data_IF_393007552717
#
_entry.id   IF_393007552717
#
_cell.length_a   1.000
_cell.length_b   1.000
_cell.length_c   1.000
_cell.angle_alpha   90.00
_cell.angle_beta   90.00
_cell.angle_gamma   90.00
#
_symmetry.space_group_name_H-M   'P 1'
#
loop_
_entity.id
_entity.type
_entity.pdbx_description
1 polymer ?
#
# COMPACT_ATOMS: atom_id res chain seq x y z
N UNK A 1 4.46 -13.26 4.15
CA UNK A 1 5.16 -11.71 3.79
C UNK A 1 4.89 -10.86 5.36
N UNK A 2 6.12 -10.26 5.73
CA UNK A 2 6.17 -9.70 7.08
C UNK A 2 6.33 -8.39 6.44
N UNK A 3 5.30 -7.15 6.65
CA UNK A 3 5.56 -5.48 6.25
C UNK A 3 5.29 -5.08 7.27
N UNK A 4 6.81 -4.02 7.45
CA UNK A 4 6.50 -2.59 7.96
C UNK A 4 6.72 -1.38 7.33
N UNK A 5 5.60 -0.80 8.08
CA UNK A 5 5.43 0.59 7.82
C UNK A 5 6.13 1.99 9.09
N UNK A 6 6.82 2.52 8.87
CA UNK A 6 7.48 3.86 9.61
C UNK A 6 6.40 4.80 9.46
N UNK A 7 5.40 5.08 10.43
CA UNK A 7 4.66 6.41 10.27
C UNK A 7 5.09 7.47 11.59
N UNK A 8 5.28 8.08 11.15
CA UNK A 8 5.73 9.84 12.03
C UNK A 8 6.31 11.44 11.56
N UNK A 9 6.33 11.82 12.35
CA UNK A 9 5.78 13.55 12.35
C UNK A 9 7.51 14.22 12.08
N UNK A 10 7.92 14.33 10.59
CA UNK A 10 9.10 14.38 10.50
C UNK A 10 8.88 16.29 10.30
N UNK A 11 9.64 17.05 10.80
CA UNK A 11 10.42 18.38 10.88
C UNK A 11 11.21 18.88 9.90
N UNK A 12 10.24 19.74 8.81
CA UNK A 12 10.37 20.29 7.85
C UNK A 12 11.77 21.19 7.51
N UNK A 13 12.73 20.35 7.09
CA UNK A 13 13.90 20.55 7.01
C UNK A 13 15.05 20.15 7.83
N UNK A 14 14.30 19.27 8.84
CA UNK A 14 15.58 18.50 10.50
C UNK A 14 15.87 17.77 9.78
N UNK A 15 17.01 17.27 8.46
CA UNK A 15 17.15 16.04 8.45
C UNK A 15 17.56 15.00 9.47
N UNK A 16 19.03 15.42 10.01
CA UNK A 16 18.90 14.84 11.14
C UNK A 16 18.55 14.35 12.09
N UNK A 17 17.61 15.65 12.68
CA UNK A 17 16.77 15.21 13.40
C UNK A 17 15.74 13.88 13.03
N UNK A 18 15.04 14.20 11.89
CA UNK A 18 14.64 13.29 11.37
C UNK A 18 14.80 11.56 11.16
N UNK A 19 16.25 11.85 11.07
CA UNK A 19 17.56 10.53 11.16
C UNK A 19 16.86 9.79 12.38
N UNK A 20 17.27 10.81 13.79
CA UNK A 20 17.31 10.41 14.59
C UNK A 20 15.75 9.50 15.19
N UNK A 21 15.01 10.42 14.71
CA UNK A 21 13.45 10.33 15.33
C UNK A 21 13.00 9.35 14.63
N UNK A 22 13.56 8.51 13.52
CA UNK A 22 13.13 7.20 12.62
C UNK A 22 13.77 6.16 13.19
N UNK A 23 15.46 6.22 13.62
CA UNK A 23 15.65 5.54 14.40
C UNK A 23 15.48 4.91 15.64
N UNK A 24 15.28 6.14 16.75
CA UNK A 24 14.14 5.94 18.24
C UNK A 24 12.99 5.06 17.93
N UNK A 25 11.83 5.28 16.54
CA UNK A 25 11.04 4.88 16.36
C UNK A 25 11.11 3.38 16.52
N UNK A 26 12.10 3.04 15.15
CA UNK A 26 12.66 1.48 14.19
C UNK A 26 13.16 1.32 16.29
N UNK A 27 13.72 1.46 16.90
CA UNK A 27 14.59 0.72 18.41
C UNK A 27 13.44 0.32 18.94
N UNK A 28 11.94 1.15 19.17
CA UNK A 28 11.74 1.61 20.15
C UNK A 28 10.58 0.12 20.13
N UNK A 29 10.17 -0.21 18.46
CA UNK A 29 9.54 -1.40 18.06
C UNK A 29 7.96 -0.91 18.07
N UNK A 30 6.99 -1.90 17.68
CA UNK A 30 5.73 -1.82 17.51
C UNK A 30 4.72 -2.08 18.93
N UNK A 31 4.11 -1.14 19.19
CA UNK A 31 3.21 -0.96 20.65
C UNK A 31 2.41 -2.40 20.28
N UNK A 32 2.22 -3.46 21.10
CA UNK A 32 1.29 -4.25 21.02
C UNK A 32 1.09 -4.41 22.44
N UNK A 33 -0.17 -4.12 22.80
CA UNK A 33 -1.68 -4.26 23.45
C UNK A 33 -1.91 -5.14 24.14
N UNK A 34 -1.56 -5.41 25.57
CA UNK A 34 -1.71 -6.52 26.78
C UNK A 34 -3.29 -6.18 27.14
N UNK A 35 -4.49 -7.51 26.97
CA UNK A 35 -5.67 -7.37 27.62
C UNK A 35 -6.59 -5.76 27.77
N UNK A 36 -6.12 -5.08 26.55
CA UNK A 36 -7.21 -4.19 25.92
C UNK A 36 -6.22 -2.39 27.32
N UNK A 37 -5.53 -2.99 27.98
CA UNK A 37 -4.79 -1.96 28.83
C UNK A 37 -3.94 -0.92 28.10
N UNK A 38 -3.74 0.14 28.10
CA UNK A 38 -2.48 1.06 27.28
C UNK A 38 -1.09 1.25 27.92
N UNK A 39 -1.02 -0.11 28.56
CA UNK A 39 0.34 -0.48 28.89
C UNK A 39 1.37 -1.54 28.20
N UNK A 40 1.41 -1.13 27.24
CA UNK A 40 1.82 -2.08 25.76
C UNK A 40 3.43 -2.54 26.15
N UNK A 41 3.55 -3.53 25.69
CA UNK A 41 5.35 -3.98 25.57
C UNK A 41 5.46 -3.49 24.01
N UNK A 42 6.97 -2.99 23.81
CA UNK A 42 7.34 -2.08 22.24
C UNK A 42 8.15 -3.42 22.00
N UNK A 43 7.54 -4.24 20.89
CA UNK A 43 8.75 -5.51 20.26
C UNK A 43 9.15 -4.62 19.15
N UNK A 44 10.75 -4.76 19.34
CA UNK A 44 11.67 -3.79 18.26
C UNK A 44 11.52 -4.84 16.73
N UNK A 45 11.42 -3.29 16.11
CA UNK A 45 11.50 -4.23 15.18
C UNK A 45 12.34 -5.40 14.58
N UNK A 46 14.12 -5.12 15.25
CA UNK A 46 14.71 -6.54 15.04
C UNK A 46 14.37 -8.05 15.15
N UNK A 47 13.30 -7.81 16.21
CA UNK A 47 12.27 -9.01 16.72
C UNK A 47 11.25 -9.27 15.73
N UNK A 48 10.55 -8.54 14.55
CA UNK A 48 9.52 -8.20 13.87
C UNK A 48 10.29 -8.78 12.30
N UNK A 49 11.03 -8.86 12.26
CA UNK A 49 11.77 -9.35 11.22
C UNK A 49 11.12 -8.79 9.67
N UNK A 50 11.02 -8.04 9.55
CA UNK A 50 10.29 -7.37 8.20
C UNK A 50 11.01 -7.98 7.16
N UNK A 51 10.30 -8.21 5.77
CA UNK A 51 10.77 -8.28 4.71
C UNK A 51 11.10 -7.35 3.78
N UNK A 52 9.95 -6.23 4.30
CA UNK A 52 10.06 -4.99 3.66
C UNK A 52 9.64 -4.12 4.76
N UNK A 53 10.70 -2.44 4.80
CA UNK A 53 10.15 -1.77 5.67
C UNK A 53 9.75 -0.40 4.60
N UNK A 54 8.79 0.62 5.05
CA UNK A 54 8.23 1.46 4.02
C UNK A 54 8.24 2.60 4.79
N UNK A 55 9.11 3.19 4.48
CA UNK A 55 9.06 4.82 5.06
C UNK A 55 8.02 5.86 3.97
N UNK A 56 7.82 6.93 4.59
CA UNK A 56 6.63 8.16 4.22
C UNK A 56 6.98 8.73 2.94
N UNK A 57 6.48 9.68 2.35
CA UNK A 57 6.93 10.44 1.00
C UNK A 57 7.81 11.52 1.55
N UNK A 58 9.08 11.66 1.11
CA UNK A 58 10.14 12.71 1.81
C UNK A 58 10.06 12.73 3.34
N UNK A 59 10.51 11.39 3.36
CA UNK A 59 10.76 11.18 4.84
C UNK A 59 11.92 11.55 5.40
N UNK A 60 13.09 12.19 5.80
CA UNK A 60 14.03 12.59 5.96
C UNK A 60 13.96 14.41 5.93
N UNK A 61 13.15 15.07 4.77
CA UNK A 61 13.26 16.22 4.70
C UNK A 61 12.03 16.91 5.13
N UNK A 62 10.83 16.13 5.27
CA UNK A 62 9.99 16.82 5.17
C UNK A 62 9.37 17.48 3.95
N UNK A 63 8.02 17.81 3.60
CA UNK A 63 7.10 17.65 2.81
C UNK A 63 6.71 19.33 2.07
N UNK A 64 6.56 19.98 2.85
CA UNK A 64 5.51 21.23 2.33
C UNK A 64 6.53 22.26 2.35
N UNK A 65 7.72 21.94 1.27
CA UNK A 65 8.35 22.72 0.91
C UNK A 65 8.02 24.24 -0.29
N UNK A 66 8.00 25.44 -0.13
CA UNK A 66 7.04 26.40 -0.67
C UNK A 66 7.62 26.45 -1.94
N UNK A 67 9.00 26.05 -2.62
CA UNK A 67 9.68 26.55 -3.87
C UNK A 67 11.02 25.52 -4.14
N UNK A 68 10.76 25.33 -5.10
CA UNK A 68 12.09 25.40 -5.68
C UNK A 68 13.31 25.60 -5.47
N UNK A 69 13.43 26.95 -4.31
CA UNK A 69 14.48 27.42 -3.81
C UNK A 69 14.97 26.90 -2.69
N UNK A 70 13.60 26.60 -1.83
CA UNK A 70 13.26 26.05 -0.57
C UNK A 70 13.71 24.56 -0.31
N UNK A 71 13.35 24.25 -1.36
CA UNK A 71 13.86 22.58 -1.57
C UNK A 71 15.44 22.52 -1.85
N UNK A 72 15.82 22.89 -2.58
CA UNK A 72 17.13 22.90 -3.32
C UNK A 72 18.21 22.20 -1.99
N UNK A 73 18.56 22.46 -0.64
CA UNK A 73 19.51 22.22 0.38
C UNK A 73 18.97 20.97 0.21
N UNK A 74 18.05 20.15 0.15
CA UNK A 74 17.54 18.95 0.49
C UNK A 74 17.49 18.07 -0.62
N UNK A 75 18.03 18.11 -2.10
CA UNK A 75 18.33 17.42 -2.88
C UNK A 75 19.19 16.69 -2.88
N UNK A 76 18.98 15.35 -3.31
CA UNK A 76 19.79 13.99 -3.39
C UNK A 76 19.24 13.26 -5.15
N UNK A 77 21.36 13.10 -5.00
CA UNK A 77 21.27 12.59 -6.18
C UNK A 77 20.82 10.94 -5.56
N UNK A 78 19.79 10.36 -7.34
CA UNK A 78 19.29 9.20 -7.10
C UNK A 78 20.85 7.82 -6.63
N UNK A 79 20.08 7.27 -5.48
CA UNK A 79 20.68 6.45 -4.44
C UNK A 79 22.13 6.78 -3.53
N UNK A 80 22.10 8.24 -3.59
CA UNK A 80 23.28 9.19 -2.97
C UNK A 80 22.60 9.79 -1.78
N UNK A 81 23.44 10.31 -0.51
CA UNK A 81 22.97 11.28 -0.11
C UNK A 81 22.39 11.08 1.43
N UNK A 82 21.69 11.49 2.54
CA UNK A 82 21.09 10.70 3.59
C UNK A 82 19.98 9.90 3.63
N UNK A 83 19.58 9.89 2.35
CA UNK A 83 18.31 9.04 2.49
C UNK A 83 18.64 7.74 1.92
N UNK A 84 19.09 7.89 0.85
CA UNK A 84 20.05 6.69 0.69
C UNK A 84 21.13 5.90 1.84
N UNK A 85 21.62 6.64 2.40
CA UNK A 85 22.78 6.08 3.03
C UNK A 85 22.02 5.16 4.45
N UNK A 86 20.86 6.42 4.72
CA UNK A 86 19.63 5.69 6.00
C UNK A 86 19.30 4.26 5.84
N UNK A 87 19.21 4.01 4.43
CA UNK A 87 17.98 3.21 4.15
C UNK A 87 19.14 2.12 4.05
N UNK A 88 20.61 1.86 2.84
CA UNK A 88 21.12 1.06 3.05
C UNK A 88 21.92 0.70 4.87
N UNK A 89 21.69 0.96 5.28
CA UNK A 89 22.92 1.27 6.72
C UNK A 89 21.58 0.38 7.31
N UNK A 90 19.86 0.85 7.36
CA UNK A 90 18.74 0.57 7.65
C UNK A 90 18.38 -1.16 7.24
N UNK A 91 18.60 -1.03 5.73
CA UNK A 91 18.42 -2.36 5.05
C UNK A 91 19.56 -3.83 5.53
N UNK A 92 20.38 -3.23 5.37
CA UNK A 92 21.37 -4.42 6.30
C UNK A 92 21.28 -4.51 7.52
N UNK A 93 21.07 -3.46 8.71
CA UNK A 93 21.27 -4.26 10.04
C UNK A 93 19.91 -4.99 9.51
N UNK A 94 18.61 -4.94 9.31
CA UNK A 94 17.02 -5.60 9.76
C UNK A 94 17.28 -6.90 8.56
N UNK A 95 18.30 -6.84 7.68
CA UNK A 95 17.81 -7.91 6.74
C UNK A 95 17.04 -7.79 5.75
N UNK A 96 16.37 -6.33 5.30
CA UNK A 96 14.96 -6.79 4.88
C UNK A 96 15.13 -6.13 3.44
N UNK A 97 14.59 -5.71 2.42
CA UNK A 97 13.86 -4.05 1.58
C UNK A 97 13.63 -3.04 2.28
N UNK A 98 14.43 -1.88 1.57
CA UNK A 98 13.71 -0.22 2.75
C UNK A 98 13.28 0.38 1.51
N UNK A 99 11.95 1.12 1.60
CA UNK A 99 11.63 1.83 0.72
C UNK A 99 11.61 3.23 1.84
N UNK A 100 11.94 4.27 0.82
CA UNK A 100 12.56 5.62 1.41
C UNK A 100 12.28 6.65 0.10
N UNK A 101 10.93 7.86 0.75
CA UNK A 101 10.88 8.73 0.16
C UNK A 101 11.86 10.16 -0.08
N UNK A 102 11.96 10.59 -0.55
CA UNK A 102 13.08 11.62 -0.96
C UNK A 102 13.13 12.39 -2.59
N UNK A 103 13.57 13.89 -2.28
CA UNK A 103 13.66 14.76 -2.88
C UNK A 103 14.89 14.56 -4.16
N UNK A 104 14.88 14.20 -4.97
CA UNK A 104 16.10 13.79 -6.10
C UNK A 104 16.15 15.07 -7.44
N UNK A 105 17.29 14.96 -7.22
CA UNK A 105 18.04 15.98 -7.88
C UNK A 105 18.82 15.15 -9.48
N UNK A 106 18.35 15.11 -10.72
CA UNK A 106 18.89 15.05 -11.84
C UNK A 106 19.77 15.70 -12.49
N UNK A 107 20.99 15.50 -12.83
CA UNK A 107 21.98 15.80 -13.68
C UNK A 107 21.90 15.59 -15.15
N UNK A 108 21.39 16.09 -16.35
CA UNK A 108 21.85 15.74 -17.83
C UNK A 108 22.81 16.60 -18.35
N UNK A 109 23.51 16.42 -19.09
CA UNK A 109 24.98 16.25 -19.53
C UNK A 109 24.26 17.54 -21.25
N UNK A 110 22.91 16.50 -21.80
CA UNK A 110 22.01 17.48 -22.55
C UNK A 110 21.08 18.50 -21.82
N UNK A 111 20.83 18.45 -20.82
CA UNK A 111 20.33 20.02 -20.35
C UNK A 111 21.39 21.00 -19.45
N UNK A 112 20.53 22.00 -19.86
CA UNK A 112 21.12 23.37 -18.86
C UNK A 112 20.87 23.54 -17.48
N UNK A 113 19.70 23.08 -17.22
CA UNK A 113 19.46 23.04 -16.11
C UNK A 113 19.13 21.96 -15.58
N UNK A 114 19.35 21.50 -14.33
CA UNK A 114 19.21 19.95 -13.33
C UNK A 114 17.39 20.13 -13.17
N UNK A 115 16.75 18.82 -13.30
CA UNK A 115 15.75 18.44 -12.96
C UNK A 115 15.52 17.83 -11.60
N UNK A 116 14.41 17.76 -11.07
CA UNK A 116 14.01 17.61 -9.51
C UNK A 116 12.97 16.82 -9.42
N UNK A 117 13.18 15.87 -8.73
CA UNK A 117 11.79 15.07 -9.08
C UNK A 117 11.40 14.69 -6.88
N UNK A 118 10.36 14.29 -6.83
CA UNK A 118 9.49 13.29 -5.49
C UNK A 118 9.79 12.34 -6.17
N UNK A 119 10.95 11.53 -5.23
CA UNK A 119 11.12 10.03 -5.41
C UNK A 119 11.27 8.81 -4.38
N UNK A 120 10.89 7.56 -4.81
CA UNK A 120 10.91 6.34 -3.64
C UNK A 120 12.06 5.40 -4.23
N UNK A 121 13.19 5.75 -3.51
CA UNK A 121 13.84 4.88 -3.24
C UNK A 121 13.96 3.35 -3.04
N UNK A 122 14.42 2.11 -3.25
CA UNK A 122 14.17 1.01 -2.77
C UNK A 122 16.09 -0.08 -2.72
N UNK A 123 15.52 -0.35 -1.78
CA UNK A 123 17.22 -0.58 -1.59
C UNK A 123 16.67 -2.24 -0.77
N UNK A 124 17.66 -2.98 -1.43
CA UNK A 124 18.15 -4.59 -0.74
C UNK A 124 18.94 -4.87 0.74
N UNK A 125 18.28 -6.05 1.20
CA UNK A 125 18.89 -6.41 2.35
C UNK A 125 20.62 -6.45 2.45
N UNK A 126 21.50 -6.18 0.98
CA UNK A 126 22.71 -6.16 0.44
C UNK A 126 22.90 -4.59 1.16
N UNK A 127 22.24 -3.54 0.43
CA UNK A 127 21.96 -2.44 0.44
C UNK A 127 22.31 -1.59 -0.88
N UNK A 128 22.20 -2.46 -1.59
CA UNK A 128 22.18 -2.27 -3.30
C UNK A 128 20.66 -1.76 -3.62
N UNK A 129 20.58 -0.17 -4.14
CA UNK A 129 19.99 0.22 -5.15
C UNK A 129 19.15 -0.33 -5.72
N UNK A 130 18.02 -0.92 -5.78
CA UNK A 130 17.50 -1.87 -6.83
C UNK A 130 16.16 -1.38 -7.58
N UNK A 131 15.52 -0.13 -7.11
CA UNK A 131 14.90 0.43 -8.31
C UNK A 131 14.84 2.30 -7.67
N UNK A 132 14.42 3.23 -8.19
CA UNK A 132 14.36 4.42 -7.89
C UNK A 132 13.07 4.91 -8.88
N UNK A 133 11.84 5.21 -8.20
CA UNK A 133 10.78 5.31 -8.57
C UNK A 133 10.43 7.04 -8.42
N UNK A 134 9.99 7.64 -9.75
CA UNK A 134 9.50 9.22 -9.49
C UNK A 134 8.05 9.51 -9.18
N UNK A 135 7.71 10.03 -8.78
CA UNK A 135 6.01 10.69 -8.80
C UNK A 135 5.43 11.10 -10.16
N UNK A 136 4.51 10.22 -10.27
CA UNK A 136 4.08 10.27 -11.59
C UNK A 136 3.13 11.38 -11.90
N UNK A 137 2.41 11.76 -10.97
CA UNK A 137 0.99 12.84 -10.37
C UNK A 137 1.48 13.76 -9.46
N UNK A 138 1.67 14.88 -9.86
CA UNK A 138 1.82 16.18 -9.12
C UNK A 138 1.45 16.21 -8.35
N UNK A 139 1.01 16.68 -7.01
CA UNK A 139 -0.14 17.51 -5.85
C UNK A 139 0.72 18.92 -5.95
N UNK A 140 -0.07 20.25 -6.00
CA UNK A 140 0.35 21.61 -5.63
C UNK A 140 1.83 21.78 -5.41
N UNK A 141 1.66 21.35 -3.99
CA UNK A 141 2.73 21.20 -3.61
C UNK A 141 4.01 20.90 -4.67
N UNK A 142 3.85 19.84 -4.90
CA UNK A 142 5.47 19.18 -5.74
C UNK A 142 5.35 20.54 -7.07
N UNK A 143 4.24 20.54 -7.72
CA UNK A 143 3.64 21.38 -8.79
C UNK A 143 5.54 22.78 -8.58
N UNK A 144 5.36 23.49 -7.71
CA UNK A 144 6.44 24.37 -7.40
C UNK A 144 7.81 23.92 -7.67
N UNK A 145 7.94 22.58 -7.60
CA UNK A 145 9.36 22.55 -7.31
C UNK A 145 9.91 20.54 -8.43
N UNK A 146 9.07 20.06 -8.84
CA UNK A 146 9.22 18.61 -9.07
C UNK A 146 8.92 18.89 -10.19
N UNK A 147 9.56 18.02 -11.43
CA UNK A 147 8.93 16.87 -12.56
C UNK A 147 8.10 15.94 -12.47
N UNK A 148 7.49 15.67 -13.08
CA UNK A 148 6.31 14.29 -13.42
C UNK A 148 7.73 13.31 -13.97
N UNK A 149 7.38 12.32 -13.44
CA UNK A 149 8.38 11.07 -13.57
C UNK A 149 7.27 9.92 -14.10
N UNK A 150 7.79 9.55 -15.50
CA UNK A 150 7.17 8.31 -16.07
C UNK A 150 6.45 7.05 -15.40
N UNK A 151 5.39 7.05 -15.81
CA UNK A 151 4.14 5.82 -15.25
C UNK A 151 5.39 4.45 -15.27
N UNK A 152 5.77 4.31 -16.21
CA UNK A 152 6.19 3.14 -16.83
C UNK A 152 7.16 2.18 -15.56
N UNK A 153 7.94 3.55 -14.73
CA UNK A 153 8.77 2.97 -13.51
C UNK A 153 7.98 2.79 -12.25
N UNK A 154 6.99 2.41 -12.51
CA UNK A 154 6.08 2.68 -11.28
C UNK A 154 5.57 0.52 -11.14
N UNK A 155 6.67 0.10 -11.91
CA UNK A 155 6.27 -1.28 -12.15
C UNK A 155 7.25 -2.10 -11.85
N UNK A 156 7.78 -3.09 -10.98
CA UNK A 156 8.98 -3.87 -11.15
C UNK A 156 8.55 -5.34 -10.28
N UNK A 157 9.16 -6.16 -10.17
CA UNK A 157 9.33 -7.48 -9.61
C UNK A 157 10.01 -7.22 -8.85
N UNK A 158 10.18 -7.62 -7.63
CA UNK A 158 10.64 -7.54 -6.03
C UNK A 158 11.05 -8.95 -5.98
N UNK A 159 12.37 -9.62 -6.06
CA UNK A 159 12.86 -10.84 -5.21
C UNK A 159 12.68 -11.08 -3.69
N UNK A 160 11.94 -11.61 -3.09
CA UNK A 160 11.81 -12.14 -2.23
C UNK A 160 12.59 -13.60 -1.66
N UNK A 161 13.15 -13.73 -0.47
CA UNK A 161 13.14 -15.10 -0.55
C UNK A 161 12.22 -15.36 0.66
N UNK A 162 11.74 -16.72 0.66
CA UNK A 162 10.81 -17.15 1.29
C UNK A 162 11.87 -17.07 3.00
N UNK A 163 10.72 -17.22 3.60
CA UNK A 163 11.61 -17.09 5.10
C UNK A 163 11.51 -18.46 6.13
N UNK A 164 12.80 -18.96 5.87
CA UNK A 164 13.04 -20.25 6.37
C UNK A 164 12.31 -20.25 7.55
N UNK A 165 11.56 -21.14 7.60
CA UNK A 165 10.74 -21.49 9.24
C UNK A 165 12.09 -22.11 10.13
N UNK A 166 11.75 -21.17 11.22
CA UNK A 166 12.64 -21.60 12.19
C UNK A 166 13.26 -23.03 12.41
N UNK A 167 14.77 -22.84 12.34
CA UNK A 167 15.20 -24.43 12.30
C UNK A 167 14.65 -25.15 13.21
N UNK A 168 13.61 -25.97 13.55
CA UNK A 168 13.62 -26.83 14.18
C UNK A 168 14.78 -27.73 14.54
N UNK A 169 14.84 -27.98 15.58
CA UNK A 169 16.68 -28.71 15.77
C UNK A 169 16.76 -29.82 15.30
N UNK A 170 16.70 -30.24 14.18
CA UNK A 170 16.81 -31.80 13.78
C UNK A 170 18.12 -31.81 12.97
N UNK A 171 19.20 -32.78 13.72
CA UNK A 171 20.54 -32.56 13.20
C UNK A 171 20.39 -33.41 11.61
N UNK A 172 20.11 -33.42 11.41
CA UNK A 172 20.24 -33.94 9.93
C UNK A 172 21.32 -33.45 9.56
N UNK A 173 22.64 -34.04 8.81
CA UNK A 173 23.75 -33.84 7.99
C UNK A 173 23.43 -33.92 6.70
N UNK A 174 23.00 -33.04 6.13
CA UNK A 174 22.98 -32.99 4.90
C UNK A 174 23.07 -31.57 4.05
N UNK A 175 24.05 -31.19 3.32
CA UNK A 175 24.68 -30.28 2.33
C UNK A 175 23.64 -29.84 2.36
N UNK A 176 23.26 -28.65 2.46
CA UNK A 176 22.26 -28.01 1.48
C UNK A 176 22.76 -27.29 -0.21
N UNK A 177 22.65 -28.17 -0.94
CA UNK A 177 22.81 -28.20 -2.57
C UNK A 177 22.22 -27.27 -3.31
N UNK A 178 21.11 -26.36 -3.17
CA UNK A 178 20.36 -25.75 -3.50
C UNK A 178 20.38 -24.12 -2.94
N UNK A 179 20.69 -23.02 -3.46
CA UNK A 179 20.16 -21.47 -2.82
C UNK A 179 18.94 -21.37 -3.08
N UNK A 180 17.92 -20.81 -1.66
CA UNK A 180 16.31 -20.82 -1.50
C UNK A 180 16.28 -20.13 -3.10
N UNK A 181 15.48 -20.81 -3.45
CA UNK A 181 14.07 -20.59 -4.79
C UNK A 181 14.14 -18.74 -4.01
N UNK A 182 14.33 -17.70 -5.33
CA UNK A 182 13.93 -16.68 -4.50
C UNK A 182 12.84 -16.32 -5.47
N UNK A 183 11.32 -15.82 -4.65
CA UNK A 183 10.22 -15.93 -5.50
C UNK A 183 10.23 -14.13 -5.68
N UNK A 184 9.75 -14.08 -7.24
CA UNK A 184 9.77 -12.54 -7.91
C UNK A 184 7.82 -11.99 -7.66
N UNK A 185 7.77 -10.98 -7.14
CA UNK A 185 6.86 -10.47 -6.73
C UNK A 185 6.21 -9.07 -7.87
N UNK A 186 5.31 -9.07 -8.62
CA UNK A 186 5.28 -8.40 -9.20
C UNK A 186 5.11 -7.29 -8.44
N UNK A 187 5.12 -6.10 -8.40
CA UNK A 187 4.98 -4.79 -7.19
C UNK A 187 4.22 -3.46 -8.26
N UNK A 188 3.75 -3.16 -8.13
CA UNK A 188 3.63 -1.54 -8.20
C UNK A 188 3.86 -0.32 -7.01
N UNK A 189 4.50 0.77 -8.02
CA UNK A 189 5.09 1.77 -6.81
C UNK A 189 4.17 2.84 -7.29
N UNK A 190 3.87 3.93 -6.03
CA UNK A 190 3.38 5.06 -6.11
C UNK A 190 3.39 6.11 -4.87
N UNK A 191 3.44 7.24 -5.20
CA UNK A 191 3.62 8.24 -4.07
C UNK A 191 2.21 8.66 -4.35
N UNK A 192 1.64 9.48 -2.64
CA UNK A 192 0.79 10.09 -2.55
C UNK A 192 -0.56 10.17 -3.57
N UNK A 193 -0.58 11.33 -4.33
CA UNK A 193 -1.31 11.77 -5.37
C UNK A 193 -1.48 11.00 -6.96
N UNK A 194 -0.41 9.72 -6.58
CA UNK A 194 -0.56 8.90 -7.54
C UNK A 194 -1.86 8.36 -8.05
N UNK A 195 -2.35 7.88 -6.83
CA UNK A 195 -3.64 7.05 -6.81
C UNK A 195 -5.27 8.53 -7.20
N UNK A 196 -4.94 9.68 -7.02
CA UNK A 196 -5.89 10.52 -7.26
C UNK A 196 -6.58 10.75 -8.85
N UNK A 197 -7.18 10.95 -9.28
CA UNK A 197 -7.07 11.40 -10.78
C UNK A 197 -6.50 12.28 -11.26
N UNK A 198 -5.76 12.81 -12.42
CA UNK A 198 -4.76 13.29 -12.89
C UNK A 198 -5.04 14.56 -13.11
N UNK A 199 -4.37 15.33 -11.98
CA UNK A 199 -4.44 16.82 -11.77
C UNK A 199 -5.52 17.21 -10.54
N UNK A 200 -6.22 16.17 -10.41
CA UNK A 200 -8.08 16.54 -10.31
C UNK A 200 -8.88 16.92 -11.14
N UNK A 201 -8.20 16.77 -12.00
CA UNK A 201 -8.82 17.23 -13.82
C UNK A 201 -9.80 15.77 -14.33
N UNK A 202 -9.04 14.90 -14.02
CA UNK A 202 -9.47 13.13 -14.65
C UNK A 202 -11.00 12.97 -14.19
N UNK A 203 -11.73 12.08 -14.63
CA UNK A 203 -13.29 12.09 -13.90
C UNK A 203 -12.78 10.66 -12.76
N UNK A 204 -13.19 10.85 -11.81
CA UNK A 204 -12.59 10.27 -10.28
C UNK A 204 -12.89 8.99 -10.97
N UNK A 205 -13.77 8.44 -11.72
CA UNK A 205 -14.05 6.67 -12.15
C UNK A 205 -12.95 6.42 -12.79
N UNK A 206 -12.01 6.90 -13.22
CA UNK A 206 -10.58 6.96 -14.38
C UNK A 206 -9.82 5.92 -13.23
N UNK A 207 -9.56 5.91 -12.40
CA UNK A 207 -9.00 5.10 -11.73
C UNK A 207 -7.42 5.03 -12.46
N UNK A 208 -6.51 5.66 -13.07
CA UNK A 208 -5.61 5.31 -13.80
C UNK A 208 -4.73 4.34 -13.03
N UNK A 209 -4.33 5.03 -11.68
CA UNK A 209 -3.08 3.81 -11.27
C UNK A 209 -4.00 2.29 -10.53
N UNK A 210 -4.97 2.35 -10.85
CA UNK A 210 -5.36 1.06 -10.03
C UNK A 210 -5.58 0.18 -10.78
N UNK A 211 -6.12 0.93 -12.19
CA UNK A 211 -6.08 0.21 -13.31
C UNK A 211 -4.83 -0.57 -13.88
N UNK A 212 -3.81 0.43 -13.81
CA UNK A 212 -2.40 -0.12 -13.85
C UNK A 212 -1.71 -1.12 -13.29
N UNK A 213 -2.14 -1.13 -11.92
CA UNK A 213 -2.09 -1.87 -10.78
C UNK A 213 -2.63 -3.63 -11.07
N UNK A 214 -3.91 -3.04 -11.36
CA UNK A 214 -4.83 -4.39 -12.31
C UNK A 214 -4.08 -5.48 -13.60
N UNK A 215 -3.55 -4.11 -14.45
CA UNK A 215 -3.20 -4.48 -16.17
C UNK A 215 -1.89 -4.93 -15.85
N UNK A 216 -1.09 -4.59 -14.85
CA UNK A 216 0.50 -5.47 -14.53
C UNK A 216 0.40 -6.53 -13.94
N UNK A 217 -0.94 -6.82 -13.18
CA UNK A 217 -0.85 -8.57 -12.27
C UNK A 217 -0.46 -7.78 -11.40
N UNK A 218 -0.23 -7.10 -10.86
CA UNK A 218 0.70 -6.53 -9.38
C UNK A 218 0.19 -7.12 -8.18
N UNK A 219 0.80 -8.13 -7.46
CA UNK A 219 0.57 -8.78 -6.41
C UNK A 219 1.03 -7.82 -5.08
N UNK A 220 1.66 -7.34 -5.22
CA UNK A 220 2.17 -6.23 -3.90
C UNK A 220 1.88 -4.61 -4.58
N UNK A 221 1.60 -3.50 -3.59
CA UNK A 221 1.42 -2.11 -4.17
C UNK A 221 1.67 -1.72 -2.93
N UNK A 222 3.10 -0.44 -3.23
CA UNK A 222 3.84 0.33 -2.33
C UNK A 222 3.40 1.66 -2.38
N UNK A 223 2.62 2.24 -1.33
CA UNK A 223 2.58 3.26 -1.63
C UNK A 223 2.82 4.57 -0.49
N UNK A 224 3.77 5.34 -0.76
CA UNK A 224 5.01 6.04 0.43
C UNK A 224 4.09 7.56 0.01
N UNK A 225 3.70 7.68 1.11
CA UNK A 225 2.66 9.25 1.37
C UNK A 225 2.53 10.64 2.51
N UNK A 226 2.97 11.16 1.87
CA UNK A 226 2.08 12.73 2.74
C UNK A 226 1.03 13.02 2.73
N UNK A 227 0.05 12.18 2.67
CA UNK A 227 -1.42 12.67 3.04
C UNK A 227 -2.11 13.32 3.83
N UNK A 228 -2.46 14.26 3.26
CA UNK A 228 -3.37 15.45 4.18
C UNK A 228 -4.38 15.21 4.94
N UNK A 229 -4.89 15.41 5.76
CA UNK A 229 -6.53 15.61 6.64
C UNK A 229 -6.56 17.17 6.68
N UNK A 230 -8.55 16.88 6.38
CA UNK A 230 -8.94 18.41 6.69
C UNK A 230 -9.44 18.60 8.26
N UNK A 231 -8.86 17.45 9.23
CA UNK A 231 -9.32 17.82 10.64
C UNK A 231 -8.23 18.51 11.00
N UNK A 232 -9.03 19.42 11.80
CA UNK A 232 -8.29 20.01 12.93
C UNK A 232 -7.15 19.47 13.83
N UNK A 233 -6.35 20.21 14.34
CA UNK A 233 -5.51 19.49 15.58
C UNK A 233 -6.07 19.15 16.64
N UNK A 234 -7.22 19.45 17.32
CA UNK A 234 -8.01 19.33 18.29
C UNK A 234 -9.01 17.82 18.04
N UNK A 235 -9.32 17.92 16.72
CA UNK A 235 -10.32 16.52 15.80
C UNK A 235 -9.46 15.55 16.11
N UNK A 236 -8.12 15.47 15.49
CA UNK A 236 -6.87 14.67 15.86
C UNK A 236 -6.91 13.86 16.71
N UNK A 237 -6.60 14.85 18.16
CA UNK A 237 -6.50 14.69 19.50
C UNK A 237 -7.87 13.64 19.53
N UNK A 238 -9.14 14.30 19.46
CA UNK A 238 -10.49 13.54 19.61
C UNK A 238 -10.33 12.10 19.65
N UNK A 239 -9.63 12.05 18.02
CA UNK A 239 -9.64 10.68 17.46
C UNK A 239 -8.58 9.52 18.79
N UNK A 240 -8.61 10.25 20.01
CA UNK A 240 -7.83 9.78 20.89
C UNK A 240 -7.12 8.15 20.29
N UNK A 241 -6.42 8.21 19.53
CA UNK A 241 -5.79 7.33 18.75
C UNK A 241 -6.22 6.24 17.79
N UNK A 242 -7.36 6.92 16.86
CA UNK A 242 -8.16 6.29 16.09
C UNK A 242 -7.55 6.53 14.81
N UNK A 243 -7.72 5.65 13.53
CA UNK A 243 -7.61 6.35 12.10
C UNK A 243 -8.64 7.40 11.76
N UNK A 244 -8.02 7.80 10.78
CA UNK A 244 -9.15 8.63 9.96
C UNK A 244 -9.71 7.94 8.75
N UNK A 245 -11.06 7.12 9.72
CA UNK A 245 -11.64 6.70 8.75
C UNK A 245 -12.09 6.52 7.51
N UNK A 246 -12.09 8.30 7.08
CA UNK A 246 -12.74 8.95 5.85
C UNK A 246 -11.49 9.07 4.78
N UNK A 247 -10.24 9.48 5.33
CA UNK A 247 -9.14 9.42 4.49
C UNK A 247 -8.64 7.69 4.40
N UNK A 248 -9.25 6.81 5.02
CA UNK A 248 -8.77 5.57 4.72
C UNK A 248 -10.34 5.24 4.07
N UNK A 249 -11.10 5.35 4.14
CA UNK A 249 -12.58 4.82 2.77
C UNK A 249 -12.18 5.45 1.93
N UNK A 250 -11.47 6.71 1.55
CA UNK A 250 -11.03 7.46 0.44
C UNK A 250 -9.79 6.44 -0.27
N UNK A 251 -8.71 5.95 0.15
CA UNK A 251 -8.15 5.35 -0.23
C UNK A 251 -8.23 4.19 -0.95
N UNK A 252 -9.68 3.38 0.25
CA UNK A 252 -9.97 2.02 -0.70
C UNK A 252 -10.82 2.39 -1.46
N UNK A 253 -11.46 3.58 -1.52
CA UNK A 253 -12.67 3.81 -2.96
C UNK A 253 -11.61 4.16 -4.15
N UNK A 254 -10.35 4.51 -3.67
CA UNK A 254 -9.43 4.53 -5.35
C UNK A 254 -8.77 3.25 -6.03
N UNK A 255 -8.97 2.16 -5.14
CA UNK A 255 -8.90 1.11 -5.55
C UNK A 255 -10.17 0.06 -5.46
N UNK A 256 -11.31 0.74 -5.98
CA UNK A 256 -12.26 0.00 -6.93
C UNK A 256 -12.42 -0.75 -7.87
N UNK A 257 -11.52 -0.62 -8.49
CA UNK A 257 -11.52 -1.72 -9.80
C UNK A 257 -10.89 -2.97 -9.75
N UNK A 258 -9.74 -3.54 -8.31
CA UNK A 258 -9.43 -4.25 -7.93
C UNK A 258 -10.21 -5.03 -7.31
N UNK A 259 -11.94 -4.72 -6.93
CA UNK A 259 -13.19 -5.18 -6.19
C UNK A 259 -13.87 -5.65 -6.85
N UNK A 260 -13.67 -4.91 -8.08
CA UNK A 260 -14.72 -5.20 -8.79
C UNK A 260 -14.74 -6.15 -10.61
N UNK A 261 -13.12 -5.94 -10.87
CA UNK A 261 -12.72 -6.43 -11.98
C UNK A 261 -11.78 -7.89 -11.27
N UNK A 262 -12.13 -9.17 -12.24
CA UNK A 262 -11.00 -9.84 -11.73
C UNK A 262 -9.57 -9.78 -12.02
N UNK A 263 -9.37 -10.02 -10.77
CA UNK A 263 -7.54 -9.86 -10.42
C UNK A 263 -6.75 -10.85 -11.59
N UNK A 264 -5.66 -10.38 -12.31
CA UNK A 264 -4.86 -11.19 -13.33
C UNK A 264 -3.83 -11.45 -12.56
N UNK A 265 -3.08 -12.93 -12.16
CA UNK A 265 -1.45 -12.51 -11.49
C UNK A 265 -1.07 -13.75 -12.87
N UNK A 266 0.37 -12.71 -13.39
CA UNK A 266 1.22 -14.35 -13.73
C UNK A 266 1.09 -15.07 -13.16
N UNK A 267 1.03 -16.42 -13.89
CA UNK A 267 1.49 -17.34 -13.56
C UNK A 267 -0.14 -18.11 -13.12
N UNK A 268 -1.04 -17.67 -13.11
CA UNK A 268 -1.97 -18.41 -12.40
C UNK A 268 -2.76 -19.56 -14.01
N UNK A 269 -2.09 -19.49 -15.15
CA UNK A 269 -2.41 -19.95 -16.34
C UNK A 269 -1.63 -21.63 -15.67
N UNK A 270 -2.53 -22.26 -15.66
CA UNK A 270 -2.39 -24.30 -14.84
C UNK A 270 -1.73 -24.48 -14.46
N UNK A 271 -1.77 -24.16 -12.84
CA UNK A 271 -0.92 -24.79 -11.94
C UNK A 271 -2.12 -25.57 -11.10
N UNK A 272 -2.25 -27.22 -11.84
CA UNK A 272 -2.32 -27.99 -11.22
C UNK A 272 -1.20 -28.66 -10.56
N UNK A 273 -0.72 -28.15 -9.23
CA UNK A 273 0.50 -28.87 -8.47
C UNK A 273 0.19 -28.94 -7.07
N UNK A 274 -0.58 -29.90 -6.22
CA UNK A 274 -0.85 -30.46 -5.25
C UNK A 274 1.06 -30.12 -4.82
N UNK A 275 1.44 -28.67 -4.03
CA UNK A 275 2.22 -29.22 -3.01
C UNK A 275 1.67 -28.42 -1.30
N UNK A 276 1.44 -29.59 -0.56
CA UNK A 276 1.25 -29.27 0.88
C UNK A 276 1.31 -28.39 1.71
N UNK A 277 1.34 -27.25 1.88
CA UNK A 277 1.68 -26.15 2.61
C UNK A 277 1.48 -24.65 2.19
N UNK A 278 1.03 -24.64 1.57
CA UNK A 278 0.51 -23.44 0.56
C UNK A 278 -0.93 -23.18 1.11
N UNK A 279 -1.45 -22.66 2.35
CA UNK A 279 -2.60 -21.79 2.73
C UNK A 279 -3.53 -21.33 1.83
N UNK A 280 -2.96 -21.54 0.56
CA UNK A 280 -3.98 -20.50 -0.37
C UNK A 280 -5.13 -21.25 -0.66
N UNK A 281 -6.67 -21.37 -0.92
CA UNK A 281 -7.55 -22.22 -1.47
C UNK A 281 -7.61 -22.19 -3.02
N UNK A 282 -7.63 -23.20 -3.81
CA UNK A 282 -7.44 -23.42 -5.41
C UNK A 282 -8.03 -21.77 -5.87
N UNK A 283 -7.76 -21.12 -6.74
CA UNK A 283 -8.01 -19.99 -7.46
C UNK A 283 -8.43 -18.87 -6.34
N UNK A 284 -7.94 -18.71 -5.60
CA UNK A 284 -7.50 -17.46 -4.70
C UNK A 284 -6.09 -16.55 -5.25
N UNK A 285 -6.52 -14.98 -5.48
CA UNK A 285 -6.06 -14.08 -5.79
C UNK A 285 -5.66 -12.57 -4.63
N UNK A 286 -4.93 -12.65 -4.56
CA UNK A 286 -4.70 -11.57 -3.50
C UNK A 286 -3.59 -10.10 -3.93
N UNK A 287 -3.85 -9.54 -3.94
CA UNK A 287 -2.86 -8.01 -4.17
C UNK A 287 -2.76 -7.69 -2.94
N UNK A 288 -1.66 -7.20 -1.84
CA UNK A 288 -1.47 -6.96 -0.74
C UNK A 288 -0.84 -5.39 -0.91
N UNK A 289 -1.70 -3.92 -0.36
CA UNK A 289 -1.57 -2.91 -0.30
C UNK A 289 -1.00 -2.30 0.57
N UNK A 290 0.08 -1.30 0.62
CA UNK A 290 0.82 -1.03 1.79
C UNK A 290 0.45 0.45 1.54
N UNK A 291 -0.32 1.43 2.65
CA UNK A 291 0.04 2.59 2.51
C UNK A 291 0.80 3.29 3.71
N UNK A 292 2.07 3.80 3.17
CA UNK A 292 2.77 4.41 4.39
C UNK A 292 2.85 6.21 4.55
N UNK A 293 1.94 6.40 5.04
CA UNK A 293 1.75 7.81 5.35
C UNK A 293 2.65 8.09 6.75
N UNK A 294 2.99 10.09 6.59
CA UNK A 294 3.45 10.29 7.52
C UNK A 294 2.23 10.99 8.45
N UNK A 295 2.66 11.10 9.77
CA UNK A 295 1.75 11.62 11.02
C UNK A 295 1.99 13.55 11.27
N UNK A 296 1.66 13.87 11.78
CA UNK A 296 2.03 15.28 12.49
C UNK A 296 1.87 16.92 11.63
N UNK A 297 2.36 17.76 11.69
CA UNK A 297 1.96 18.99 11.24
C UNK A 297 3.36 19.75 10.84
N UNK A 298 3.24 20.08 9.30
CA UNK A 298 4.10 21.50 9.07
C UNK A 298 3.75 22.85 8.89
N UNK A 299 4.65 23.34 9.11
CA UNK A 299 4.47 24.90 8.92
C UNK A 299 3.61 25.45 7.64
N UNK A 300 3.13 26.42 7.54
CA UNK A 300 2.35 26.80 6.14
C UNK A 300 3.71 27.32 5.44
N UNK A 301 3.62 27.07 3.93
CA UNK A 301 4.14 27.75 2.73
C UNK A 301 4.45 29.35 2.90
N UNK A 302 3.10 29.65 3.76
CA UNK A 302 3.30 31.17 4.25
C UNK A 302 2.08 31.76 4.81
N UNK A 303 2.14 33.25 4.66
CA UNK A 303 1.04 33.45 5.99
C UNK A 303 -0.64 33.59 5.17
N UNK A 304 -0.59 33.14 3.88
CA UNK A 304 -1.97 32.69 3.44
C UNK A 304 -2.53 31.96 3.57
N UNK A 305 -1.68 30.89 3.63
CA UNK A 305 -1.63 28.98 3.41
C UNK A 305 -1.95 28.79 5.54
N UNK A 306 -2.71 27.71 5.05
CA UNK A 306 -2.78 26.89 6.51
C UNK A 306 -1.61 26.33 7.02
N UNK A 307 -1.50 25.48 7.93
CA UNK A 307 -0.78 24.55 8.43
C UNK A 307 -0.95 23.01 7.90
N UNK A 308 0.00 22.54 7.10
CA UNK A 308 0.06 21.49 6.57
C UNK A 308 -0.49 19.96 7.51
N UNK A 309 -1.35 19.59 7.46
CA UNK A 309 -1.99 18.51 8.52
C UNK A 309 -1.85 17.08 7.82
N UNK A 310 -1.07 15.88 8.69
CA UNK A 310 -1.27 14.80 7.70
C UNK A 310 -2.24 13.59 8.90
N UNK A 311 -2.79 13.12 7.54
CA UNK A 311 -3.82 11.54 8.01
C UNK A 311 -3.29 10.60 9.04
N UNK A 312 -1.97 10.91 8.65
CA UNK A 312 -1.29 9.38 9.65
C UNK A 312 -2.09 7.81 8.92
N UNK A 313 -2.58 7.66 9.79
CA UNK A 313 -3.87 6.31 9.25
C UNK A 313 -3.26 5.13 8.38
N UNK A 314 -1.67 5.12 8.57
CA UNK A 314 -0.68 3.96 7.75
C UNK A 314 -1.83 2.42 7.73
N UNK A 315 -1.61 1.66 7.03
CA UNK A 315 -2.24 0.44 6.68
C UNK A 315 -1.40 -0.37 5.62
N UNK A 316 -1.80 -1.92 6.13
CA UNK A 316 -1.69 -3.15 5.46
C UNK A 316 -2.57 -3.71 5.55
N UNK A 317 -3.30 -3.81 4.00
CA UNK A 317 -4.52 -4.26 3.68
C UNK A 317 -4.13 -5.13 2.80
N UNK A 318 -5.31 -5.97 2.08
CA UNK A 318 -4.88 -6.78 1.14
C UNK A 318 -6.48 -7.11 0.44
N UNK A 319 -6.77 -6.68 -0.91
CA UNK A 319 -7.71 -7.06 -1.64
C UNK A 319 -7.56 -8.93 -1.80
N UNK A 320 -8.74 -9.81 -2.03
CA UNK A 320 -8.53 -11.17 -1.65
C UNK A 320 -9.55 -11.13 -3.03
N UNK A 321 -9.99 -12.18 -3.85
CA UNK A 321 -10.59 -12.32 -4.44
C UNK A 321 -10.76 -13.83 -4.92
N UNK A 322 -11.67 -14.59 -5.00
CA UNK A 322 -12.24 -15.99 -4.98
C UNK A 322 -13.15 -16.12 -5.95
N UNK A 323 -12.56 -16.63 -7.08
CA UNK A 323 -13.99 -17.29 -7.96
C UNK A 323 -14.82 -17.93 -7.41
N UNK A 324 -16.34 -17.73 -7.57
CA UNK A 324 -17.39 -18.31 -7.26
C UNK A 324 -17.95 -19.54 -8.61
N UNK A 325 -18.27 -20.43 -8.59
CA UNK A 325 -19.18 -21.24 -9.32
C UNK A 325 -20.32 -20.82 -9.35
N UNK A 326 -21.04 -20.04 -10.20
CA UNK A 326 -22.45 -20.35 -9.74
C UNK A 326 -23.10 -21.34 -9.98
N UNK A 327 -23.71 -22.19 -9.38
CA UNK A 327 -24.57 -23.38 -10.00
C UNK A 327 -25.74 -22.79 -10.28
N UNK A 328 -26.01 -22.98 -12.13
CA UNK A 328 -26.94 -22.45 -13.09
C UNK A 328 -28.35 -23.78 -12.23
N UNK A 329 -28.83 -22.87 -11.56
CA UNK A 329 -30.19 -23.12 -10.90
C UNK A 329 -30.81 -24.32 -11.94
N UNK A 330 -31.41 -25.50 -11.54
CA UNK A 330 -31.86 -25.83 -12.70
C UNK A 330 -33.24 -25.68 -12.23
N UNK A 331 -33.85 -24.88 -13.12
CA UNK A 331 -35.18 -24.66 -13.21
C UNK A 331 -36.11 -25.60 -13.45
N UNK A 332 -36.63 -26.37 -12.17
CA UNK A 332 -37.79 -27.44 -12.96
C UNK A 332 -39.00 -27.09 -13.68
N UNK A 333 -38.54 -27.09 -14.74
CA UNK A 333 -39.66 -26.82 -15.92
C UNK A 333 -39.36 -28.15 -16.92
N UNK A 334 -40.81 -28.70 -17.52
CA UNK A 334 -41.36 -29.37 -17.89
C UNK A 334 -41.19 -30.00 -18.97
N UNK A 335 -40.85 -31.16 -19.73
CA UNK A 335 -40.09 -31.53 -21.12
C UNK A 335 -41.30 -31.09 -22.07
N UNK A 336 -40.64 -30.63 -22.93
CA UNK A 336 -41.92 -30.46 -24.28
C UNK A 336 -40.31 -30.85 -25.34
N UNK A 337 -40.74 -32.27 -26.10
CA UNK A 337 -40.28 -32.48 -26.96
C UNK A 337 -40.39 -31.62 -28.41
N UNK A 338 -38.96 -31.09 -29.03
CA UNK A 338 -38.56 -31.26 -30.84
C UNK A 338 -38.02 -29.92 -31.11
N UNK A 339 -36.67 -30.12 -31.14
CA UNK A 339 -36.44 -28.83 -31.80
C UNK A 339 -34.47 -29.03 -32.07
N UNK A 340 -33.85 -29.78 -32.54
CA UNK A 340 -32.89 -29.58 -32.96
C UNK A 340 -32.36 -28.12 -33.45
N UNK A 341 -31.74 -27.66 -32.70
CA UNK A 341 -30.80 -26.15 -33.08
C UNK A 341 -29.28 -25.95 -31.97
N UNK A 342 -28.74 -25.75 -32.74
CA UNK A 342 -27.30 -25.50 -32.15
C UNK A 342 -27.03 -24.46 -31.75
N UNK A 343 -27.56 -24.62 -30.18
CA UNK A 343 -27.27 -23.69 -28.70
C UNK A 343 -25.62 -23.42 -28.35
N UNK A 344 -25.08 -22.22 -28.70
CA UNK A 344 -24.05 -21.89 -27.83
C UNK A 344 -24.15 -22.35 -26.50
N UNK A 345 -23.15 -23.18 -25.73
CA UNK A 345 -23.15 -22.97 -24.74
C UNK A 345 -22.58 -21.87 -23.82
N UNK A 346 -23.75 -21.51 -22.85
CA UNK A 346 -23.68 -20.42 -22.48
C UNK A 346 -22.53 -20.42 -21.35
N UNK A 347 -21.40 -19.50 -21.39
CA UNK A 347 -20.64 -19.52 -20.28
C UNK A 347 -21.02 -19.07 -19.30
N UNK A 348 -21.04 -20.30 -18.07
CA UNK A 348 -21.69 -19.56 -16.64
C UNK A 348 -21.21 -18.16 -16.05
N UNK A 349 -21.74 -17.60 -15.45
CA UNK A 349 -21.23 -16.38 -15.34
C UNK A 349 -20.80 -16.71 -13.59
N UNK A 350 -19.61 -16.74 -14.05
CA UNK A 350 -18.33 -16.65 -12.84
C UNK A 350 -18.21 -15.31 -12.11
N UNK A 351 -19.26 -15.39 -10.72
CA UNK A 351 -19.18 -14.39 -9.63
C UNK A 351 -18.25 -14.39 -9.01
N UNK A 352 -17.30 -13.36 -8.76
CA UNK A 352 -16.18 -12.99 -8.22
C UNK A 352 -16.90 -12.79 -6.73
N UNK A 353 -16.15 -13.02 -5.72
CA UNK A 353 -16.52 -12.64 -4.31
C UNK A 353 -15.17 -11.75 -3.80
N UNK A 354 -14.93 -10.74 -3.61
CA UNK A 354 -13.73 -9.66 -3.14
C UNK A 354 -14.08 -9.65 -1.30
N UNK A 355 -13.01 -9.44 -0.80
CA UNK A 355 -13.01 -9.17 0.32
C UNK A 355 -11.48 -8.26 0.52
N UNK A 356 -11.53 -7.40 1.81
CA UNK A 356 -10.18 -6.16 2.08
C UNK A 356 -10.07 -7.26 3.17
N UNK A 357 -9.06 -7.63 3.45
CA UNK A 357 -8.15 -7.83 4.92
C UNK A 357 -7.68 -6.89 5.35
N UNK A 358 -7.29 -6.72 6.90
CA UNK A 358 -6.90 -5.50 7.12
C UNK A 358 -5.70 -6.21 8.32
N UNK A 359 -4.42 -6.28 8.46
CA UNK A 359 -3.70 -6.81 9.27
C UNK A 359 -3.47 -5.44 10.45
N UNK A 360 -3.28 -4.31 10.26
CA UNK A 360 -2.78 -3.53 11.03
C UNK A 360 -3.52 -2.09 10.38
N UNK A 361 -3.39 -1.03 11.05
CA UNK A 361 -4.30 0.34 10.79
C UNK A 361 -3.51 1.00 12.01
N UNK A 362 -2.84 1.95 12.35
CA UNK A 362 -2.32 3.32 12.94
C UNK A 362 -3.17 4.02 13.12
N UNK A 363 -3.77 5.06 13.89
CA UNK A 363 -4.08 6.32 14.83
C UNK A 363 -3.60 7.34 13.81
N UNK A 364 -4.32 8.44 13.35
CA UNK A 364 -4.25 9.90 12.89
C UNK A 364 -2.89 10.42 13.61
N UNK A 365 -3.13 10.58 14.65
CA UNK A 365 -2.11 10.93 15.80
C UNK A 365 -0.66 10.81 15.79
N UNK A 366 -0.84 9.47 15.67
CA UNK A 366 0.46 8.59 16.68
C UNK A 366 1.31 8.63 15.60
N UNK A 367 2.61 8.50 16.29
CA UNK A 367 4.26 7.46 15.79
C UNK A 367 4.35 6.44 16.00
N UNK A 368 5.15 5.31 15.31
CA UNK A 368 5.13 3.92 15.16
C UNK A 368 5.25 3.17 14.17
N UNK A 369 5.50 2.02 14.67
CA UNK A 369 5.29 1.05 13.50
C UNK A 369 3.48 -0.05 13.43
N UNK A 370 3.60 0.30 11.80
CA UNK A 370 2.33 -0.55 11.45
C UNK A 370 3.23 -1.56 10.95
N UNK A 371 2.61 -3.02 11.46
CA UNK A 371 3.45 -4.47 10.98
C UNK A 371 2.55 -5.01 10.91
N UNK A 372 2.56 -6.01 9.65
CA UNK A 372 1.71 -7.28 9.33
C UNK A 372 2.45 -8.21 9.09
N UNK A 373 2.05 -9.22 9.53
CA UNK A 373 2.42 -11.04 8.54
C UNK A 373 1.20 -11.49 7.82
N UNK A 374 1.52 -11.30 6.73
CA UNK A 374 0.45 -11.69 5.45
C UNK A 374 0.03 -13.33 6.04
N UNK A 375 0.54 -13.79 6.64
CA UNK A 375 0.30 -15.27 6.98
C UNK A 375 -0.29 -15.65 7.99
N UNK A 376 -0.12 -14.65 8.71
CA UNK A 376 -1.51 -14.64 10.02
C UNK A 376 -3.03 -14.26 9.92
N UNK A 377 -3.72 -14.71 10.95
CA UNK A 377 -5.09 -13.94 10.43
C UNK A 377 -5.12 -12.69 10.46
N UNK A 378 -5.69 -11.76 9.59
CA UNK A 378 -5.53 -10.51 9.64
C UNK A 378 -6.98 -9.88 11.02
N UNK A 379 -6.73 -8.85 11.35
CA UNK A 379 -7.44 -8.15 12.70
C UNK A 379 -8.74 -7.88 12.11
N UNK A 380 -8.78 -7.27 10.63
CA UNK A 380 -9.99 -6.89 10.57
C UNK A 380 -10.62 -7.54 8.91
N UNK A 381 -11.52 -8.12 8.37
CA UNK A 381 -12.09 -8.56 7.23
C UNK A 381 -13.42 -7.50 6.75
N UNK A 382 -13.17 -7.31 5.86
CA UNK A 382 -14.62 -6.32 5.03
C UNK A 382 -15.05 -6.82 3.72
N UNK A 383 -16.38 -7.39 3.82
CA UNK A 383 -16.99 -8.02 2.39
C UNK A 383 -17.68 -7.10 1.85
N UNK A 384 -17.79 -6.66 0.74
CA UNK A 384 -18.65 -5.59 -0.45
C UNK A 384 -20.03 -6.60 -0.42
N UNK A 385 -20.75 -5.62 0.23
CA UNK A 385 -22.70 -6.13 -0.30
C UNK A 385 -23.23 -5.43 -1.15
N UNK A 386 -23.13 -6.31 -2.47
CA UNK A 386 -23.80 -6.10 -3.42
C UNK A 386 -25.16 -5.52 -2.88
N UNK A 387 -25.47 -4.11 -2.98
CA UNK A 387 -26.63 -3.62 -2.71
C UNK A 387 -27.76 -4.30 -3.85
N UNK A 388 -28.39 -5.25 -3.21
CA UNK A 388 -29.54 -5.92 -3.85
C UNK A 388 -30.26 -4.96 -4.45
N UNK A 389 -31.05 -5.50 -5.81
CA UNK A 389 -31.70 -4.38 -6.42
C UNK A 389 -33.26 -3.91 -5.62
N UNK A 390 -33.65 -2.77 -5.98
CA UNK A 390 -35.01 -2.42 -5.68
C UNK A 390 -36.01 -3.37 -5.17
N UNK A 391 -36.36 -3.58 -4.24
CA UNK A 391 -37.05 -3.67 -3.48
C UNK A 391 -38.58 -2.50 -3.66
N UNK A 392 -38.98 -2.50 -4.84
CA UNK A 392 -40.19 -2.09 -4.88
C UNK A 392 -41.37 -2.00 -3.31
N UNK A 393 -41.58 -0.92 -2.48
CA UNK A 393 -42.17 -0.82 -1.59
C UNK A 393 -43.58 -0.57 -2.51
N UNK A 394 -44.09 -1.51 -2.49
CA UNK A 394 -46.06 -1.18 -2.69
C UNK A 394 -46.38 -0.91 -1.47
N UNK A 395 -46.33 0.69 -1.58
CA UNK A 395 -47.15 1.34 -0.32
C UNK A 395 -48.85 0.99 -0.47
N UNK A 396 -49.00 0.43 0.23
CA UNK A 396 -50.87 0.45 0.85
C UNK A 396 -51.09 1.50 1.44
N UNK A 397 -52.03 2.61 0.60
CA UNK A 397 -52.50 3.76 1.48
C UNK A 397 -53.32 3.31 2.13
N UNK A 398 -53.48 2.82 3.05
CA UNK A 398 -54.81 3.15 4.07
C UNK A 398 -55.53 4.20 4.77
N UNK A 399 -56.69 4.66 3.90
CA UNK A 399 -57.65 5.44 4.24
C UNK A 399 -57.90 4.99 5.89
N UNK A 400 -57.85 6.14 7.03
CA UNK A 400 -58.55 6.10 8.09
C UNK A 400 -59.18 7.57 8.87
N UNK A 401 -60.38 7.02 8.56
CA UNK A 401 -61.47 8.51 9.18
C UNK A 401 -61.75 8.15 10.78
N UNK A 402 -61.23 9.44 10.85
CA UNK A 402 -61.65 9.72 12.67
C UNK A 402 -61.06 11.00 13.28
#
# INVERSE_FOLDING_TARGET
MRIATLQFAPKLGDVEGNINRANELLKRGKHVSIDGQTRGIGIGIDLLRPDILVLPELALTGYNFPSKEAIKPYLESAGAGPSATWARDTAKSLHCKVCIGYPEIEHSDDEAEPKYYNSLLVVDKTGAVIHNYRKSFLYFTDETWAAEGSVELGFRKLAFTPCDEPESKSKSTTIPTASPVQQEVPTSFGICMDINPYKFEAPYTAYEFANRVLDSGSQLVILSMAWLTLMGKEDIAALNGKPDMDTFSYWLNRFMPLLEKKLRHEGDIDRHTDSPGASSEPGTKRTVIIFANRAGEEPAADDTKSAARYAGTSAVIAVTQRARMVASGSGSGSRVEGGIDGGEEGEGECAVEAKIACWDLLGAGEEGICFADTTAEPKMVFGLRRRGGSEESSGEESEGSG
#
